data_IF_461757710494
#
_entry.id   IF_461757710494
#
_cell.length_a   1.000
_cell.length_b   1.000
_cell.length_c   1.000
_cell.angle_alpha   90.00
_cell.angle_beta   90.00
_cell.angle_gamma   90.00
#
_symmetry.space_group_name_H-M   'P 1'
#
loop_
_entity.id
_entity.type
_entity.pdbx_description
1 polymer ?
#
# COMPACT_ATOMS: atom_id res chain seq x y z
N UNK A 1 -3.87 -13.19 7.75
CA UNK A 1 -2.82 -12.16 6.49
C UNK A 1 -3.32 -10.87 6.29
N UNK A 2 -2.82 -9.87 6.15
CA UNK A 2 -3.09 -8.63 6.08
C UNK A 2 -3.64 -8.74 4.77
N UNK A 3 -4.38 -7.92 4.49
CA UNK A 3 -4.53 -7.19 2.93
C UNK A 3 -3.81 -5.85 2.62
N UNK A 4 -3.75 -5.90 1.46
CA UNK A 4 -3.13 -4.38 0.77
C UNK A 4 -3.59 -4.18 -0.11
N UNK A 5 -3.93 -2.94 -1.26
CA UNK A 5 -4.84 -2.94 -2.28
C UNK A 5 -4.05 -1.03 -2.15
N UNK A 6 -4.07 -0.93 -3.32
CA UNK A 6 -4.50 0.27 -3.86
C UNK A 6 -4.17 0.92 -5.40
N UNK A 7 -3.99 2.24 -5.71
CA UNK A 7 -3.63 2.76 -7.45
C UNK A 7 -2.80 3.75 -7.36
N UNK A 8 -2.32 3.99 -8.75
CA UNK A 8 -1.88 5.28 -8.45
C UNK A 8 -2.06 5.39 -10.61
N UNK A 9 -2.72 6.47 -10.77
CA UNK A 9 -3.27 7.01 -11.80
C UNK A 9 -3.69 8.42 -11.79
N UNK A 10 -4.39 9.36 -13.43
CA UNK A 10 -4.79 10.46 -13.18
C UNK A 10 -6.13 10.22 -14.16
N UNK A 11 -7.15 10.34 -13.03
CA UNK A 11 -8.35 9.65 -13.66
C UNK A 11 -9.38 10.40 -14.04
N UNK A 12 -10.47 10.77 -14.71
CA UNK A 12 -11.30 11.66 -14.98
C UNK A 12 -12.14 11.69 -13.79
N UNK A 13 -13.20 12.99 -13.72
CA UNK A 13 -13.87 12.96 -12.50
C UNK A 13 -14.74 11.87 -12.50
N UNK A 14 -15.48 11.86 -13.87
CA UNK A 14 -16.29 10.51 -14.49
C UNK A 14 -16.01 9.26 -13.50
N UNK A 15 -14.57 8.96 -13.94
CA UNK A 15 -14.24 7.69 -13.59
C UNK A 15 -13.15 7.54 -12.18
N UNK A 16 -12.75 8.62 -11.61
CA UNK A 16 -12.79 8.50 -10.34
C UNK A 16 -14.24 8.31 -9.13
N UNK A 17 -15.56 8.62 -9.49
CA UNK A 17 -16.22 7.85 -9.09
C UNK A 17 -16.53 6.19 -8.97
N UNK A 18 -16.41 6.09 -9.69
CA UNK A 18 -16.18 4.05 -10.22
C UNK A 18 -14.93 3.98 -9.38
N UNK A 19 -13.87 4.49 -9.43
CA UNK A 19 -12.40 4.32 -8.90
C UNK A 19 -12.76 4.30 -7.18
N UNK A 20 -13.35 5.18 -6.77
CA UNK A 20 -13.44 5.77 -5.60
C UNK A 20 -14.06 3.98 -4.92
N UNK A 21 -15.44 3.53 -5.47
CA UNK A 21 -15.91 2.57 -5.31
C UNK A 21 -15.36 1.19 -5.36
N UNK A 22 -14.39 1.49 -6.53
CA UNK A 22 -13.96 0.31 -6.55
C UNK A 22 -12.37 -0.16 -5.04
N UNK A 23 -11.89 1.22 -4.76
CA UNK A 23 -11.61 1.54 -3.31
C UNK A 23 -11.95 0.89 -2.22
N UNK A 24 -12.95 1.08 -2.25
CA UNK A 24 -14.74 0.55 -1.07
C UNK A 24 -14.38 -1.04 -1.18
N UNK A 25 -14.61 -1.32 -2.77
CA UNK A 25 -14.69 -2.79 -2.86
C UNK A 25 -13.29 -3.77 -2.52
N UNK A 26 -12.84 -3.14 -2.72
CA UNK A 26 -10.93 -3.83 -2.84
C UNK A 26 -10.95 -4.08 -0.84
N UNK A 27 -11.41 -2.97 -0.19
CA UNK A 27 -11.48 -3.02 1.43
C UNK A 27 -12.07 -3.89 1.89
N UNK A 28 -13.36 -4.36 1.52
CA UNK A 28 -14.62 -5.20 1.89
C UNK A 28 -13.97 -6.42 1.55
N UNK A 29 -13.07 -6.43 -0.11
CA UNK A 29 -13.04 -7.82 -0.66
C UNK A 29 -11.52 -8.49 0.71
N UNK A 30 -11.01 -7.84 0.65
CA UNK A 30 -9.58 -7.57 1.37
C UNK A 30 -10.09 -7.98 3.61
N UNK A 31 -11.40 -7.83 3.79
CA UNK A 31 -11.47 -8.67 5.24
C UNK A 31 -11.09 -9.69 5.56
N UNK A 32 -11.84 -10.69 4.44
CA UNK A 32 -11.11 -12.04 4.41
C UNK A 32 -9.75 -12.06 5.30
N UNK A 33 -9.19 -11.31 5.05
CA UNK A 33 -7.92 -11.28 5.41
C UNK A 33 -7.43 -10.54 6.86
N UNK A 34 -8.32 -10.43 7.15
CA UNK A 34 -8.06 -9.08 8.61
C UNK A 34 -9.00 -8.22 8.68
N UNK A 35 -9.70 -8.37 10.52
CA UNK A 35 -10.72 -7.27 10.63
C UNK A 35 -10.47 -6.56 11.56
N UNK A 36 -8.91 -6.76 12.05
CA UNK A 36 -8.85 -6.17 13.36
C UNK A 36 -8.28 -4.52 13.58
N UNK A 37 -7.81 -4.16 12.36
CA UNK A 37 -7.75 -2.54 12.02
C UNK A 37 -8.17 -2.34 10.30
N UNK A 38 -8.25 -1.12 10.29
CA UNK A 38 -8.31 -0.31 8.64
C UNK A 38 -7.69 0.68 8.87
N UNK A 39 -6.95 1.21 7.36
CA UNK A 39 -6.44 2.71 6.76
C UNK A 39 -6.17 2.64 5.64
N UNK A 40 -6.31 3.44 5.47
CA UNK A 40 -5.32 3.94 3.86
C UNK A 40 -4.63 5.34 4.28
N UNK A 41 -4.29 5.61 2.74
CA UNK A 41 -3.40 7.01 2.86
C UNK A 41 -3.65 7.27 0.69
N UNK A 42 -4.07 8.55 1.01
CA UNK A 42 -4.13 9.12 -0.22
C UNK A 42 -3.36 10.57 -0.38
N UNK A 43 -3.13 10.72 -1.61
CA UNK A 43 -2.24 11.68 -2.18
C UNK A 43 -2.59 12.22 -3.48
N UNK A 44 -3.38 13.50 -3.09
CA UNK A 44 -3.59 14.46 -4.38
C UNK A 44 -2.71 15.00 -5.21
N UNK A 45 -2.87 15.42 -6.67
CA UNK A 45 -1.86 16.19 -7.52
C UNK A 45 -1.45 17.50 -6.96
N UNK A 46 -2.31 17.82 -5.86
CA UNK A 46 -1.80 19.17 -5.38
C UNK A 46 -0.40 18.50 -4.36
N UNK A 47 -0.14 17.31 -4.05
CA UNK A 47 1.06 16.82 -2.90
C UNK A 47 0.24 16.62 -1.45
N UNK A 48 -0.93 17.39 -1.25
CA UNK A 48 -1.46 16.82 -0.10
C UNK A 48 -1.93 15.25 0.50
N UNK A 49 -1.34 14.94 1.29
CA UNK A 49 -1.68 13.25 2.21
C UNK A 49 -2.27 13.41 2.98
N UNK A 50 -3.50 12.73 2.39
CA UNK A 50 -4.95 12.79 3.42
C UNK A 50 -4.88 10.80 3.64
N UNK A 51 -4.74 10.93 5.63
CA UNK A 51 -4.38 9.22 5.73
C UNK A 51 -5.56 9.10 6.79
N UNK A 52 -6.04 8.01 7.36
CA UNK A 52 -6.84 7.84 8.28
C UNK A 52 -6.16 5.97 8.79
N UNK A 53 -6.40 5.68 9.32
CA UNK A 53 -5.94 4.06 10.37
C UNK A 53 -6.98 4.09 11.82
N UNK A 54 -7.93 3.10 11.71
CA UNK A 54 -8.71 2.93 12.90
C UNK A 54 -8.86 1.32 13.29
N UNK A 55 -8.54 0.92 14.62
CA UNK A 55 -9.08 -0.59 14.84
C UNK A 55 -10.64 -0.87 13.86
N UNK A 56 -11.18 -2.24 14.08
CA UNK A 56 -12.61 -2.19 12.99
C UNK A 56 -12.16 -2.76 11.91
N UNK A 57 -13.30 -3.27 11.33
CA UNK A 57 -13.61 -3.42 10.02
C UNK A 57 -13.11 -2.52 8.62
N UNK A 58 -13.34 -3.10 7.65
CA UNK A 58 -12.32 -1.67 7.00
C UNK A 58 -13.59 -1.47 6.04
N UNK A 59 -14.76 -2.17 6.43
CA UNK A 59 -16.03 -1.46 5.95
C UNK A 59 -16.51 -0.11 6.34
N UNK A 60 -16.27 0.16 7.82
CA UNK A 60 -16.51 0.86 8.44
C UNK A 60 -16.08 1.82 7.93
N UNK A 61 -14.87 2.12 7.87
CA UNK A 61 -13.43 3.18 7.67
C UNK A 61 -13.85 3.74 6.51
N UNK A 62 -14.17 2.63 5.02
CA UNK A 62 -14.17 3.21 3.41
C UNK A 62 -15.94 3.19 3.54
N UNK A 63 -16.56 3.06 4.16
CA UNK A 63 -17.85 3.91 4.23
C UNK A 63 -17.98 5.12 4.74
N UNK A 64 -16.87 5.46 5.43
CA UNK A 64 -16.93 7.07 6.21
C UNK A 64 -16.92 8.00 5.78
N UNK A 65 -17.00 9.03 6.33
CA UNK A 65 -17.18 10.48 5.60
C UNK A 65 -16.21 11.04 5.51
N UNK A 66 -14.71 10.63 6.42
CA UNK A 66 -13.76 10.57 6.02
C UNK A 66 -12.90 10.02 4.57
N UNK A 67 -13.37 8.69 4.46
CA UNK A 67 -13.61 8.86 2.84
C UNK A 67 -13.89 8.98 1.74
N UNK A 68 -15.23 9.26 1.90
CA UNK A 68 -16.31 9.97 0.93
C UNK A 68 -16.11 10.88 0.17
N UNK A 69 -15.17 12.06 1.33
CA UNK A 69 -14.75 13.51 1.05
C UNK A 69 -13.37 13.26 -0.33
N UNK A 70 -13.16 11.92 -0.02
CA UNK A 70 -11.98 11.59 -0.70
C UNK A 70 -12.84 12.06 -2.23
N UNK A 71 -13.75 11.59 -2.52
CA UNK A 71 -14.67 11.72 -3.69
C UNK A 71 -14.62 13.33 -5.07
N UNK A 72 -14.64 14.46 -3.58
CA UNK A 72 -14.04 15.61 -4.25
C UNK A 72 -12.79 15.94 -4.28
N UNK A 73 -11.46 15.30 -3.93
CA UNK A 73 -10.52 15.69 -4.01
C UNK A 73 -9.77 15.00 -6.02
N UNK A 74 -8.57 15.28 -5.98
CA UNK A 74 -7.86 15.40 -6.97
C UNK A 74 -6.91 14.11 -7.01
N UNK A 75 -7.28 12.88 -6.45
CA UNK A 75 -6.53 12.22 -5.71
C UNK A 75 -5.95 11.12 -7.25
N UNK A 76 -4.28 11.05 -7.11
CA UNK A 76 -3.88 10.33 -7.80
C UNK A 76 -3.11 9.04 -7.22
N UNK A 77 -2.71 8.88 -6.45
CA UNK A 77 -2.02 7.86 -5.15
C UNK A 77 -2.85 7.18 -4.06
N UNK A 78 -3.76 5.95 -3.82
CA UNK A 78 -4.15 5.42 -3.12
C UNK A 78 -3.54 3.99 -2.34
N UNK A 79 -3.00 3.78 -1.37
CA UNK A 79 -2.76 2.89 -0.68
C UNK A 79 -3.81 2.33 0.50
N UNK A 80 -4.47 1.16 0.95
CA UNK A 80 -5.79 1.00 1.51
C UNK A 80 -4.58 -0.69 2.23
N UNK A 81 -5.39 -0.74 3.56
CA UNK A 81 -4.75 -1.66 4.25
C UNK A 81 -6.25 -2.71 5.38
N UNK A 82 -5.78 -3.55 5.20
CA UNK A 82 -6.79 -4.62 6.51
C UNK A 82 -5.82 -5.30 7.21
N UNK A 83 -5.97 -5.32 8.62
CA UNK A 83 -5.21 -5.82 9.55
C UNK A 83 -5.68 -6.81 10.09
N UNK A 84 -4.64 -8.17 10.30
CA UNK A 84 -4.86 -9.33 10.98
C UNK A 84 -3.73 -8.91 12.13
N UNK A 85 -4.42 -8.44 13.05
CA UNK A 85 -3.11 -8.50 14.13
C UNK A 85 -2.68 -9.54 14.27
N UNK A 86 -0.81 -9.67 14.65
CA UNK A 86 0.20 -10.49 14.52
C UNK A 86 1.46 -10.13 15.92
N UNK A 87 1.45 -8.47 15.84
CA UNK A 87 2.18 -8.14 16.64
C UNK A 87 1.90 -6.67 16.85
N UNK A 88 1.66 -6.03 18.15
CA UNK A 88 1.40 -4.77 18.61
C UNK A 88 -0.26 -4.66 18.89
N UNK A 89 -1.44 -4.62 19.76
CA UNK A 89 -2.52 -4.03 20.28
C UNK A 89 -3.38 -3.59 18.71
N UNK A 90 -4.12 -3.81 18.45
CA UNK A 90 -5.21 -3.00 17.17
C UNK A 90 -5.65 -2.10 17.80
N UNK A 91 -6.12 -1.72 19.14
CA UNK A 91 -6.66 -0.82 19.80
C UNK A 91 -5.47 0.31 20.00
N UNK A 92 -4.20 0.22 19.99
CA UNK A 92 -3.24 1.12 20.23
C UNK A 92 -3.08 1.21 18.33
N UNK A 93 -4.04 2.64 18.25
CA UNK A 93 -3.71 3.05 16.91
C UNK A 93 -2.32 3.36 16.20
N UNK A 94 -1.70 3.34 16.78
CA UNK A 94 -0.06 4.10 16.44
C UNK A 94 0.69 2.22 15.90
N UNK A 95 -0.37 1.42 16.11
CA UNK A 95 0.23 -0.09 15.19
C UNK A 95 -0.48 -0.66 14.59
N UNK A 96 -1.23 0.38 13.66
CA UNK A 96 -2.22 0.29 12.32
C UNK A 96 -1.59 1.05 11.59
N UNK A 97 -1.98 0.53 10.13
CA UNK A 97 -1.02 0.70 8.82
C UNK A 97 -2.33 1.79 8.28
N UNK A 98 -2.43 2.93 7.90
CA UNK A 98 -0.60 3.23 7.03
C UNK A 98 0.48 3.73 8.25
N UNK A 99 1.50 2.97 7.88
CA UNK A 99 2.81 3.53 8.75
C UNK A 99 3.42 4.86 7.70
N UNK A 100 3.62 5.91 8.99
CA UNK A 100 4.40 7.72 8.25
C UNK A 100 5.52 7.51 8.69
N UNK A 101 6.31 8.15 8.03
CA UNK A 101 8.05 8.41 8.34
C UNK A 101 8.23 9.22 6.79
N UNK A 102 8.86 10.81 7.23
CA UNK A 102 9.23 11.61 6.62
C UNK A 102 8.25 11.74 5.52
N UNK A 103 8.71 12.10 4.53
CA UNK A 103 7.88 11.63 3.56
C UNK A 103 7.09 10.78 2.63
N UNK A 104 7.05 9.93 3.71
CA UNK A 104 6.61 8.21 3.33
C UNK A 104 5.35 8.29 4.12
N UNK A 105 4.27 7.03 3.29
CA UNK A 105 3.46 6.66 3.87
C UNK A 105 3.50 4.86 3.05
N UNK A 106 3.31 4.00 3.96
CA UNK A 106 3.19 2.66 3.54
C UNK A 106 2.68 1.47 4.45
N UNK A 107 2.07 0.65 3.68
CA UNK A 107 1.14 -0.30 4.17
C UNK A 107 1.81 -1.54 3.68
N UNK A 108 1.86 -2.74 4.33
CA UNK A 108 2.66 -3.74 4.50
C UNK A 108 1.95 -5.10 4.89
N UNK A 109 1.70 -6.24 4.05
CA UNK A 109 1.05 -7.75 4.46
C UNK A 109 2.32 -8.41 4.49
N UNK A 110 2.75 -8.85 5.55
CA UNK A 110 3.52 -9.39 6.05
C UNK A 110 4.10 -10.29 7.18
N UNK A 111 5.23 -10.34 7.80
CA UNK A 111 5.75 -10.07 9.12
C UNK A 111 7.51 -9.85 9.06
N UNK A 112 8.17 -9.76 9.97
CA UNK A 112 9.59 -9.35 10.34
C UNK A 112 9.86 -9.53 11.50
N UNK A 113 10.44 -10.84 11.12
CA UNK A 113 11.31 -11.45 12.99
C UNK A 113 12.12 -10.52 13.47
N UNK A 114 12.39 -10.13 14.55
CA UNK A 114 13.05 -9.29 14.97
C UNK A 114 13.40 -8.07 14.58
N UNK A 115 12.31 -7.69 14.42
CA UNK A 115 12.14 -6.10 13.92
C UNK A 115 12.94 -5.25 14.62
N UNK A 116 12.55 -5.61 16.03
CA UNK A 116 13.63 -4.27 16.91
C UNK A 116 15.22 -4.33 17.27
N UNK A 117 15.15 -5.38 16.85
CA UNK A 117 16.95 -5.79 17.18
C UNK A 117 17.33 -5.06 15.53
N UNK A 118 16.70 -5.74 14.59
CA UNK A 118 16.94 -5.23 13.04
C UNK A 118 17.13 -3.67 13.32
N UNK A 119 16.08 -2.80 13.47
CA UNK A 119 16.49 -1.57 13.77
C UNK A 119 17.12 -0.99 14.91
N UNK A 120 17.85 -1.40 15.53
CA UNK A 120 18.63 -0.95 16.81
C UNK A 120 20.11 -1.25 16.18
N UNK A 121 19.79 -2.40 14.98
CA UNK A 121 21.28 -2.40 14.43
C UNK A 121 21.58 -1.67 13.30
N UNK A 122 20.46 -1.15 12.62
CA UNK A 122 20.32 0.21 11.73
C UNK A 122 19.93 1.48 12.05
N UNK A 123 20.24 1.41 13.48
CA UNK A 123 20.15 2.42 14.31
C UNK A 123 18.99 3.47 13.62
N UNK A 124 17.80 3.22 13.25
CA UNK A 124 16.27 3.53 13.08
C UNK A 124 15.31 3.24 13.97
N UNK A 125 14.55 4.74 14.56
CA UNK A 125 13.73 4.63 15.64
C UNK A 125 12.30 3.85 15.49
N UNK A 126 11.73 3.84 16.33
CA UNK A 126 10.30 2.79 16.14
C UNK A 126 9.75 3.27 17.22
N UNK A 127 8.16 3.86 16.93
CA UNK A 127 7.48 4.46 17.64
C UNK A 127 6.00 3.44 18.13
N UNK A 128 6.34 2.59 17.36
CA UNK A 128 5.43 1.61 17.98
C UNK A 128 5.54 0.16 17.85
N UNK A 129 4.54 -0.81 17.93
CA UNK A 129 5.16 -2.30 18.96
C UNK A 129 4.88 -2.90 16.94
N UNK A 130 4.78 -2.41 15.68
CA UNK A 130 4.36 -3.06 14.63
C UNK A 130 5.54 -3.21 13.88
N UNK A 131 6.04 -4.78 13.49
CA UNK A 131 7.54 -4.64 12.31
C UNK A 131 7.52 -3.34 10.90
N UNK A 132 6.44 -3.21 10.62
CA UNK A 132 5.98 -2.83 9.89
C UNK A 132 6.70 -1.22 9.92
N UNK A 133 6.51 -0.74 10.50
CA UNK A 133 7.32 0.64 11.00
C UNK A 133 8.95 0.91 10.55
N UNK A 134 9.49 -0.35 10.68
CA UNK A 134 10.43 -0.37 10.07
C UNK A 134 10.64 -0.35 8.88
N UNK A 135 9.90 -0.74 7.97
CA UNK A 135 10.27 -0.40 6.56
C UNK A 135 9.69 0.91 6.00
N UNK A 136 9.14 1.83 6.93
CA UNK A 136 8.72 2.90 6.04
C UNK A 136 10.06 3.89 7.09
N UNK A 137 10.76 3.59 8.12
CA UNK A 137 11.65 4.25 8.62
C UNK A 137 13.03 3.94 7.70
N UNK A 138 13.05 2.53 6.86
CA UNK A 138 14.13 2.45 6.14
C UNK A 138 13.78 2.96 4.89
N UNK A 139 12.83 3.42 4.73
CA UNK A 139 12.62 4.15 3.30
C UNK A 139 13.07 5.64 3.62
N UNK A 140 12.57 5.92 4.88
CA UNK A 140 12.44 7.67 5.07
C UNK A 140 14.50 7.74 5.40
N UNK A 141 15.24 6.72 5.66
CA UNK A 141 16.57 6.53 6.04
C UNK A 141 17.29 6.30 5.00
N UNK A 142 17.21 5.57 4.11
CA UNK A 142 17.47 5.32 2.76
C UNK A 142 17.16 6.00 1.62
N UNK A 143 15.97 6.40 1.19
CA UNK A 143 15.32 7.12 0.26
C UNK A 143 14.91 5.53 -1.09
N UNK A 144 14.56 6.05 -1.79
CA UNK A 144 13.70 5.76 -3.05
C UNK A 144 14.65 4.41 -3.39
N UNK A 145 16.15 4.74 -3.55
CA UNK A 145 16.92 3.93 -4.54
C UNK A 145 17.54 2.97 -3.46
N UNK A 146 18.14 3.13 -2.04
CA UNK A 146 18.75 2.07 -1.17
C UNK A 146 17.46 1.63 -0.76
N UNK A 147 16.58 2.14 -0.08
CA UNK A 147 15.50 1.64 1.00
C UNK A 147 14.94 0.50 0.54
N UNK A 148 14.15 0.22 -0.67
CA UNK A 148 14.02 -0.78 -0.80
C UNK A 148 14.61 -2.31 -0.68
N UNK A 149 15.91 -2.15 -1.07
CA UNK A 149 17.22 -3.35 -1.03
C UNK A 149 17.10 -3.50 0.23
N UNK A 150 17.02 -1.77 1.23
CA UNK A 150 17.18 -2.32 2.67
C UNK A 150 16.28 -3.35 3.14
N UNK A 151 15.12 -2.63 2.87
CA UNK A 151 13.64 -3.59 3.27
C UNK A 151 13.88 -5.10 2.80
N UNK A 152 13.88 -5.44 1.68
CA UNK A 152 14.28 -6.87 1.48
C UNK A 152 15.17 -7.56 1.67
N UNK A 153 16.54 -6.93 2.29
CA UNK A 153 17.81 -7.46 2.83
C UNK A 153 17.20 -7.53 4.87
N UNK A 154 16.25 -7.21 4.96
CA UNK A 154 15.60 -7.07 6.58
C UNK A 154 14.98 -8.69 6.60
N UNK A 155 14.83 -9.67 5.50
CA UNK A 155 14.00 -10.86 5.12
C UNK A 155 12.36 -10.88 5.79
N UNK A 156 12.08 -12.16 5.94
CA UNK A 156 10.63 -12.26 6.69
C UNK A 156 9.81 -12.75 4.92
N UNK A 157 8.86 -12.22 5.45
CA UNK A 157 7.61 -11.86 4.51
C UNK A 157 7.29 -10.53 4.31
N UNK A 158 6.99 -10.38 2.73
CA UNK A 158 6.73 -8.95 2.87
C UNK A 158 6.16 -8.75 1.41
N UNK A 159 4.81 -7.94 1.26
CA UNK A 159 4.24 -7.12 -0.11
C UNK A 159 3.42 -6.04 0.58
N UNK A 160 4.78 -4.46 -0.46
CA UNK A 160 4.27 -3.48 0.15
C UNK A 160 4.00 -2.96 -1.14
N UNK A 161 3.11 -1.65 -0.49
CA UNK A 161 2.58 -0.18 -1.28
C UNK A 161 3.22 0.62 -0.53
N UNK A 162 4.16 1.49 -0.91
CA UNK A 162 4.48 2.93 -0.35
C UNK A 162 4.13 4.23 -1.28
N UNK A 163 4.04 5.34 -0.67
CA UNK A 163 3.91 6.56 -1.27
C UNK A 163 4.74 7.30 -0.79
N UNK A 164 5.72 7.90 -1.51
CA UNK A 164 6.57 9.48 -1.57
C UNK A 164 6.05 10.64 -1.79
N UNK A 165 5.37 11.16 -0.74
CA UNK A 165 4.77 12.73 -1.06
C UNK A 165 5.25 13.68 -2.03
N UNK A 166 6.92 13.54 -1.17
CA UNK A 166 7.67 14.57 -2.05
C UNK A 166 8.01 14.13 -3.72
N UNK A 167 8.47 12.96 -3.91
CA UNK A 167 8.79 12.71 -5.06
C UNK A 167 7.74 12.18 -5.78
N UNK A 168 6.08 12.65 -5.28
CA UNK A 168 4.80 11.91 -6.06
C UNK A 168 5.15 10.47 -6.63
N UNK A 169 5.77 9.60 -6.06
CA UNK A 169 5.76 8.18 -6.16
C UNK A 169 5.63 7.34 -5.77
N UNK A 170 4.83 6.00 -6.29
CA UNK A 170 4.37 4.94 -5.98
C UNK A 170 5.34 3.74 -6.08
N UNK A 171 6.05 3.25 -4.95
CA UNK A 171 6.90 1.86 -5.02
C UNK A 171 5.64 0.76 -4.71
N UNK A 172 6.05 -0.39 -4.95
CA UNK A 172 5.69 -1.56 -5.00
C UNK A 172 6.75 -2.45 -5.11
N UNK A 173 6.69 -4.00 -3.86
CA UNK A 173 7.14 -5.19 -4.08
C UNK A 173 6.64 -5.98 -2.97
N UNK A 174 7.06 -7.11 -4.13
CA UNK A 174 6.91 -8.49 -2.86
C UNK A 174 8.10 -9.57 -3.00
N UNK A 175 8.55 -10.38 -1.76
CA UNK A 175 9.90 -10.74 -1.92
C UNK A 175 9.64 -12.76 -2.41
N UNK A 176 8.03 -12.70 -2.79
CA UNK A 176 7.40 -13.63 -3.05
C UNK A 176 6.84 -14.32 -1.83
N UNK A 177 7.24 -14.93 -0.46
CA UNK A 177 6.62 -15.40 0.64
C UNK A 177 5.01 -14.56 0.63
N UNK A 178 4.73 -13.39 0.05
CA UNK A 178 3.48 -12.83 0.13
C UNK A 178 2.91 -12.55 -0.96
N UNK A 179 1.75 -12.78 -1.36
CA UNK A 179 1.23 -12.22 -2.82
C UNK A 179 1.11 -10.79 -3.02
N UNK A 180 0.81 -10.47 -4.53
CA UNK A 180 0.99 -9.26 -5.00
C UNK A 180 0.36 -9.06 -6.27
N UNK A 181 -0.63 -8.83 -6.30
CA UNK A 181 -0.94 -8.38 -7.61
C UNK A 181 -1.49 -6.88 -8.42
N UNK A 182 -0.97 -6.75 -9.59
CA UNK A 182 -1.24 -5.60 -10.19
C UNK A 182 -2.34 -5.61 -11.39
N UNK A 183 -3.47 -5.01 -11.59
CA UNK A 183 -3.71 -4.71 -12.27
C UNK A 183 -4.52 -3.96 -13.20
N UNK A 184 -4.72 -3.73 -14.43
CA UNK A 184 -5.50 -2.17 -14.94
C UNK A 184 -6.90 -2.40 -15.52
N UNK A 185 -7.92 -1.45 -15.61
CA UNK A 185 -8.84 -1.57 -15.37
C UNK A 185 -9.31 -0.98 -16.72
N UNK A 186 -10.03 -1.15 -17.77
CA UNK A 186 -9.96 -1.53 -19.14
C UNK A 186 -10.43 0.06 -19.65
N UNK A 187 -9.61 0.70 -20.14
CA UNK A 187 -10.10 2.34 -20.34
C UNK A 187 -9.29 3.49 -19.11
N UNK A 188 -9.25 2.89 -18.10
CA UNK A 188 -8.34 3.62 -17.13
C UNK A 188 -6.64 3.86 -17.50
N UNK A 189 -6.40 5.12 -17.49
CA UNK A 189 -4.89 5.30 -17.38
C UNK A 189 -4.41 5.24 -15.84
N UNK A 190 -5.07 4.46 -15.59
CA UNK A 190 -3.74 3.70 -13.72
C UNK A 190 -3.87 2.24 -13.80
N UNK A 191 -3.00 1.87 -13.04
CA UNK A 191 -2.56 0.80 -11.84
C UNK A 191 -3.21 0.32 -10.70
N UNK A 192 -3.55 -0.50 -10.71
CA UNK A 192 -4.03 -0.90 -9.33
C UNK A 192 -3.36 -1.97 -8.56
N UNK A 193 -3.61 -1.90 -7.70
CA UNK A 193 -2.74 -3.05 -7.21
C UNK A 193 -3.83 -4.17 -5.87
N UNK A 194 -3.62 -5.42 -5.73
CA UNK A 194 -4.62 -5.84 -4.41
C UNK A 194 -3.65 -7.02 -3.80
N UNK A 195 -3.51 -7.97 -2.62
CA UNK A 195 -3.11 -8.96 -2.33
C UNK A 195 -3.02 -9.83 -3.05
N UNK A 196 -4.48 -9.94 -3.22
CA UNK A 196 -4.66 -11.45 -4.55
C UNK A 196 -5.20 -11.19 -5.73
N UNK A 197 -5.32 -11.84 -6.88
CA UNK A 197 -6.54 -11.82 -7.71
C UNK A 197 -8.01 -12.12 -7.78
N UNK A 198 -7.93 -13.08 -6.69
CA UNK A 198 -9.58 -13.09 -5.82
C UNK A 198 -10.48 -12.05 -5.39
N UNK A 199 -9.23 -11.01 -4.60
CA UNK A 199 -9.84 -9.90 -4.00
C UNK A 199 -10.05 -8.87 -4.80
N UNK A 200 -9.29 -8.71 -5.92
CA UNK A 200 -9.40 -7.52 -7.11
C UNK A 200 -10.16 -8.36 -7.99
N UNK A 201 -10.34 -9.65 -8.53
CA UNK A 201 -11.42 -10.33 -8.99
C UNK A 201 -12.95 -9.60 -8.61
N UNK A 202 -13.45 -9.99 -7.20
CA UNK A 202 -14.73 -9.72 -6.09
C UNK A 202 -14.73 -8.20 -6.54
N UNK A 203 -14.10 -7.53 -6.09
CA UNK A 203 -13.96 -6.31 -6.22
C UNK A 203 -14.74 -5.70 -7.75
N UNK A 204 -14.11 -6.31 -8.53
CA UNK A 204 -13.99 -5.65 -9.96
C UNK A 204 -15.78 -6.03 -10.25
N UNK A 205 -15.97 -7.31 -9.89
CA UNK A 205 -17.55 -7.69 -10.54
C UNK A 205 -18.53 -7.36 -9.45
N UNK A 206 -18.38 -6.59 -8.44
CA UNK A 206 -19.24 -5.84 -7.55
C UNK A 206 -19.28 -4.44 -8.25
N UNK A 207 -17.94 -3.63 -8.81
CA UNK A 207 -18.48 -2.37 -9.68
C UNK A 207 -18.68 -2.34 -11.01
N UNK A 208 -18.84 -3.86 -11.62
CA UNK A 208 -19.16 -4.03 -13.03
C UNK A 208 -18.15 -3.90 -14.00
N UNK A 209 -16.71 -3.99 -13.26
CA UNK A 209 -15.49 -3.36 -14.21
C UNK A 209 -14.53 -4.12 -14.89
N UNK A 210 -14.04 -4.61 -15.89
CA UNK A 210 -13.04 -5.55 -16.14
C UNK A 210 -11.52 -5.12 -16.26
N UNK A 211 -10.67 -5.79 -15.88
CA UNK A 211 -9.82 -5.65 -16.03
C UNK A 211 -8.63 -6.92 -16.34
N UNK A 212 -7.26 -6.62 -16.47
CA UNK A 212 -6.15 -7.68 -16.82
C UNK A 212 -5.76 -7.99 -15.60
N UNK A 213 -4.49 -8.59 -14.99
CA UNK A 213 -3.95 -8.67 -14.00
C UNK A 213 -3.03 -9.64 -14.46
N UNK A 214 -1.49 -8.73 -13.32
CA UNK A 214 -0.49 -10.02 -13.61
C UNK A 214 0.07 -10.12 -12.32
N UNK A 215 0.18 -10.71 -11.82
CA UNK A 215 1.26 -11.60 -10.31
C UNK A 215 2.85 -10.36 -10.40
N UNK A 216 2.74 -9.74 -9.44
CA UNK A 216 4.17 -8.91 -9.16
C UNK A 216 5.47 -10.20 -8.92
N UNK A 217 6.45 -9.86 -9.76
CA UNK A 217 7.69 -10.84 -9.38
C UNK A 217 8.35 -10.19 -8.59
N UNK A 218 8.73 -11.84 -7.80
CA UNK A 218 9.31 -11.62 -6.44
C UNK A 218 10.86 -11.18 -6.82
N UNK A 219 11.06 -9.70 -5.88
CA UNK A 219 12.54 -9.42 -5.75
C UNK A 219 12.65 -8.05 -6.31
N UNK A 220 11.91 -7.56 -7.55
CA UNK A 220 11.39 -6.40 -8.26
C UNK A 220 10.65 -5.55 -7.73
N UNK A 221 11.04 -4.34 -7.97
CA UNK A 221 10.69 -3.16 -7.15
C UNK A 221 10.09 -2.47 -7.92
N UNK A 222 9.11 -2.08 -8.57
CA UNK A 222 8.08 -0.90 -9.18
C UNK A 222 8.12 0.60 -8.84
N UNK A 223 8.83 1.38 -9.48
CA UNK A 223 8.54 2.77 -8.90
C UNK A 223 7.64 3.10 -10.09
N UNK A 224 6.87 3.82 -9.71
CA UNK A 224 5.67 4.48 -10.61
C UNK A 224 5.30 5.93 -10.01
N UNK A 225 5.52 6.71 -11.54
CA UNK A 225 4.83 8.00 -11.41
C UNK A 225 3.37 8.37 -11.98
N UNK A 226 2.70 9.38 -12.35
CA UNK A 226 2.03 9.82 -13.06
C UNK A 226 3.05 11.03 -14.14
N UNK A 227 3.11 10.85 -15.18
CA UNK A 227 3.77 11.81 -16.62
C UNK A 227 2.89 11.68 -17.44
N UNK A 228 2.22 13.29 -17.61
CA UNK A 228 1.40 13.44 -18.83
C UNK A 228 0.08 12.27 -18.54
N UNK A 229 -0.45 12.35 -17.56
CA UNK A 229 -1.52 11.86 -17.50
C UNK A 229 -1.25 10.06 -17.59
N UNK A 230 -0.20 9.39 -17.93
CA UNK A 230 0.07 8.23 -17.93
C UNK A 230 0.59 7.52 -16.74
N UNK A 231 0.74 6.36 -16.32
CA UNK A 231 0.83 5.96 -15.36
C UNK A 231 2.74 5.65 -15.72
N UNK A 232 3.83 5.77 -15.74
CA UNK A 232 4.85 5.49 -15.90
C UNK A 232 5.66 4.47 -14.75
N UNK A 233 6.10 3.65 -15.32
CA UNK A 233 6.47 2.08 -14.57
C UNK A 233 8.20 1.65 -14.89
N UNK A 234 9.03 2.35 -13.68
CA UNK A 234 10.67 1.78 -13.97
C UNK A 234 10.51 0.58 -13.07
N UNK A 235 11.83 -0.28 -13.02
CA UNK A 235 11.78 -1.70 -12.27
C UNK A 235 13.14 -1.44 -12.11
N UNK A 236 13.17 -1.52 -10.68
CA UNK A 236 14.60 -1.84 -10.35
C UNK A 236 14.64 -3.93 -9.29
N UNK A 237 15.85 -4.45 -10.06
CA UNK A 237 15.90 -5.64 -9.70
C UNK A 237 16.45 -5.63 -8.17
N UNK A 238 15.97 -5.62 -6.57
CA UNK A 238 16.63 -5.76 -5.80
C UNK A 238 18.07 -6.66 -5.60
N UNK A 239 18.86 -5.64 -5.13
CA UNK A 239 20.22 -6.31 -4.86
C UNK A 239 20.38 -6.93 -3.20
N UNK A 240 19.65 -7.82 -3.39
CA UNK A 240 19.43 -8.75 -1.94
C UNK A 240 20.77 -9.57 -1.63
N UNK A 241 21.83 -8.94 -0.50
CA UNK A 241 23.04 -9.60 -0.71
C UNK A 241 22.49 -11.26 -0.32
N UNK A 242 23.30 -12.22 -1.22
CA UNK A 242 23.24 -13.94 -0.88
C UNK A 242 24.00 -13.23 0.27
N UNK A 243 22.90 -14.35 1.07
CA UNK A 243 23.93 -14.59 2.49
C UNK A 243 24.15 -15.95 2.42
#
# INVERSE_FOLDING_TARGET
MCGVFGFIGKLTRRDWTAAHQLMVELAVASEVRGVDAAGFAALTSSGDLLWRRQPGPARELFGSSDFTALRRRNVVMAIGHTRLATTGAPAVNGNNHPHLAGDWALVHNGFLPAHEEKAAKLRLPLHSQCDSELLVQALCHYGERAGPDVCLSLGGKQSVLAINTKAQRMLAWTNGEMPLVAFRVKGWPALWWASTEEIAQDALVAVGLQARSAAARPGLVYQMEVRDGQVVIETQQAEVAKR
#
